data_IF_068463602108
#
_entry.id   IF_068463602108
#
_cell.length_a   1.000
_cell.length_b   1.000
_cell.length_c   1.000
_cell.angle_alpha   90.00
_cell.angle_beta   90.00
_cell.angle_gamma   90.00
#
_symmetry.space_group_name_H-M   'P 1'
#
loop_
_entity.id
_entity.type
_entity.pdbx_description
1 polymer ?
#
# COMPACT_ATOMS: atom_id res chain seq x y z
N UNK A 1 36.93 63.25 -1.39
CA UNK A 1 37.84 62.83 -2.35
C UNK A 1 38.42 61.24 -1.04
N UNK A 2 38.16 60.28 -1.50
CA UNK A 2 38.16 58.80 -0.65
C UNK A 2 36.95 59.04 0.05
N UNK A 3 35.83 58.15 -0.19
CA UNK A 3 36.08 56.20 0.10
C UNK A 3 35.35 56.20 0.94
N UNK A 4 33.69 55.43 0.57
CA UNK A 4 33.43 54.17 0.60
C UNK A 4 33.65 53.22 1.32
N UNK A 5 32.15 53.10 2.10
CA UNK A 5 32.12 52.12 2.84
C UNK A 5 30.60 51.18 2.68
N UNK A 6 30.29 50.12 2.39
CA UNK A 6 29.51 49.33 1.83
C UNK A 6 28.43 49.22 2.84
N UNK A 7 27.31 49.67 3.38
CA UNK A 7 26.03 48.84 4.48
C UNK A 7 25.18 47.46 3.86
N UNK A 8 25.51 46.37 4.95
CA UNK A 8 25.43 45.10 4.15
C UNK A 8 23.70 44.91 4.49
N UNK A 9 23.24 43.99 3.25
CA UNK A 9 21.90 43.47 3.55
C UNK A 9 21.51 42.60 4.23
N UNK A 10 21.05 42.73 5.26
CA UNK A 10 20.53 41.76 6.01
C UNK A 10 19.63 40.94 5.36
N UNK A 11 19.96 39.56 5.19
CA UNK A 11 19.35 38.23 4.70
C UNK A 11 18.56 38.07 6.83
N UNK A 12 17.84 38.38 6.17
CA UNK A 12 16.51 37.99 7.04
C UNK A 12 16.06 36.62 6.93
N UNK A 13 16.60 35.35 7.41
CA UNK A 13 16.45 34.47 6.97
C UNK A 13 14.75 34.03 7.81
N UNK A 14 13.74 34.04 7.24
CA UNK A 14 12.29 34.08 7.51
C UNK A 14 12.74 32.28 8.09
N UNK A 15 12.80 32.05 9.43
CA UNK A 15 12.28 30.91 9.68
C UNK A 15 10.42 30.61 10.03
N UNK A 16 10.23 29.98 8.80
CA UNK A 16 8.77 29.67 8.16
C UNK A 16 8.27 28.80 10.04
N UNK A 17 7.56 29.45 10.72
CA UNK A 17 6.50 28.94 11.18
C UNK A 17 5.43 29.32 11.10
N UNK A 18 4.65 28.13 10.75
CA UNK A 18 3.29 27.52 10.20
C UNK A 18 2.20 28.66 11.04
N UNK A 19 1.70 29.52 10.78
CA UNK A 19 0.85 30.43 11.12
C UNK A 19 -0.46 29.99 10.95
N UNK A 20 -1.12 29.34 12.18
CA UNK A 20 -2.45 28.56 11.79
C UNK A 20 -3.60 29.76 12.51
N UNK A 21 -4.00 30.05 11.29
CA UNK A 21 -5.11 30.49 11.03
C UNK A 21 -6.14 30.86 9.82
N UNK A 22 -6.75 29.17 9.67
CA UNK A 22 -7.75 28.84 8.79
C UNK A 22 -8.71 27.96 9.66
N UNK A 23 -9.73 28.25 9.40
CA UNK A 23 -10.88 27.35 10.16
C UNK A 23 -11.09 25.95 9.92
N UNK A 24 -11.27 25.63 11.18
CA UNK A 24 -12.05 24.38 11.09
C UNK A 24 -12.58 23.74 9.61
N UNK A 25 -11.68 23.00 9.03
CA UNK A 25 -12.03 21.36 8.45
C UNK A 25 -11.01 20.82 8.14
N UNK A 26 -11.28 19.20 8.31
CA UNK A 26 -10.59 18.61 9.20
C UNK A 26 -8.90 18.38 8.17
N UNK A 27 -7.96 18.04 9.24
CA UNK A 27 -6.42 18.44 8.88
C UNK A 27 -6.13 17.25 7.96
N UNK A 28 -6.53 16.68 6.92
CA UNK A 28 -5.82 15.29 6.63
C UNK A 28 -5.79 15.25 5.18
N UNK A 29 -6.74 15.93 4.20
CA UNK A 29 -7.01 15.26 2.18
C UNK A 29 -7.23 16.07 1.89
N UNK A 30 -8.25 17.94 2.24
CA UNK A 30 -9.04 18.46 1.39
C UNK A 30 -8.30 19.42 0.46
N UNK A 31 -7.20 19.58 0.78
CA UNK A 31 -6.10 20.15 -0.18
C UNK A 31 -4.87 19.92 -0.53
N UNK A 32 -4.48 18.11 -0.72
CA UNK A 32 -3.24 17.56 -0.87
C UNK A 32 -2.20 19.00 -1.86
N UNK A 33 -3.33 19.28 -3.46
CA UNK A 33 -2.56 20.29 -4.24
C UNK A 33 -2.15 21.46 -3.90
N UNK A 34 -2.80 22.19 -2.49
CA UNK A 34 -1.92 23.15 -1.98
C UNK A 34 -1.18 23.34 -0.90
N UNK A 35 -0.92 22.02 -0.32
CA UNK A 35 -0.20 21.78 0.38
C UNK A 35 1.11 21.26 -0.19
N UNK A 36 1.72 20.45 -1.76
CA UNK A 36 2.13 20.29 -2.48
C UNK A 36 2.81 21.01 -2.70
N UNK A 37 1.77 22.74 -3.25
CA UNK A 37 2.69 23.52 -3.88
C UNK A 37 3.86 24.42 -2.70
N UNK A 38 3.64 24.12 -2.10
CA UNK A 38 4.80 24.66 -0.41
C UNK A 38 5.60 23.53 -0.91
N UNK A 39 5.85 22.58 -1.23
CA UNK A 39 7.58 21.67 -0.65
C UNK A 39 7.85 21.70 -2.33
N UNK A 40 7.41 21.92 -3.36
CA UNK A 40 8.40 22.01 -4.52
C UNK A 40 9.15 22.88 -4.69
N UNK A 41 10.10 23.86 -3.77
CA UNK A 41 10.99 24.76 -4.40
C UNK A 41 12.16 24.11 -3.68
N UNK A 42 12.53 23.10 -2.79
CA UNK A 42 13.40 22.57 -1.88
C UNK A 42 13.85 20.99 -2.32
N UNK A 43 12.98 20.19 -2.77
CA UNK A 43 13.30 18.82 -2.68
C UNK A 43 12.99 18.15 -4.37
N UNK A 44 14.29 18.26 -4.69
CA UNK A 44 13.73 17.72 -6.26
C UNK A 44 14.53 16.24 -6.30
N UNK A 45 13.52 15.75 -6.00
CA UNK A 45 13.22 13.70 -6.03
C UNK A 45 11.53 13.28 -5.87
N UNK A 46 10.86 14.27 -6.72
CA UNK A 46 9.52 13.41 -6.89
C UNK A 46 8.60 13.31 -8.63
N UNK A 47 10.17 13.53 -9.64
CA UNK A 47 9.67 13.29 -11.36
C UNK A 47 9.04 11.77 -11.34
N UNK A 48 8.77 11.21 -10.28
CA UNK A 48 8.13 9.53 -10.44
C UNK A 48 6.67 9.58 -10.48
N UNK A 49 6.95 10.01 -12.16
CA UNK A 49 5.17 9.72 -12.51
C UNK A 49 4.46 8.71 -12.88
N UNK A 50 5.53 7.62 -12.94
CA UNK A 50 5.06 6.22 -13.19
C UNK A 50 6.24 5.04 -12.45
N UNK A 51 5.78 3.97 -11.78
CA UNK A 51 6.50 3.07 -11.16
C UNK A 51 6.61 2.17 -12.30
N UNK A 52 8.00 0.85 -12.09
CA UNK A 52 7.84 -0.17 -13.26
C UNK A 52 6.54 -1.15 -13.06
N UNK A 53 6.74 -2.02 -13.86
CA UNK A 53 5.79 -3.31 -13.99
C UNK A 53 5.52 -4.19 -12.10
N UNK A 54 6.75 -4.39 -11.87
CA UNK A 54 7.27 -5.08 -10.54
C UNK A 54 7.46 -3.89 -9.31
N UNK A 55 7.01 -3.08 -9.46
CA UNK A 55 6.26 -1.96 -8.25
C UNK A 55 5.70 -1.36 -7.84
N UNK A 56 5.30 -1.41 -6.77
CA UNK A 56 4.04 -0.36 -6.07
C UNK A 56 4.50 0.64 -6.29
N UNK A 57 2.83 1.53 -6.54
CA UNK A 57 2.79 2.99 -6.57
C UNK A 57 2.25 3.34 -5.00
N UNK A 58 2.96 4.04 -4.70
CA UNK A 58 2.80 4.59 -3.12
C UNK A 58 2.77 6.30 -3.36
N UNK A 59 2.23 6.89 -2.11
CA UNK A 59 2.17 8.19 -1.46
C UNK A 59 3.31 8.56 -1.09
N UNK A 60 3.96 9.33 -1.26
CA UNK A 60 5.51 9.33 -0.89
C UNK A 60 5.57 10.06 0.27
N UNK A 61 5.43 9.43 1.82
CA UNK A 61 5.61 9.73 3.12
C UNK A 61 6.41 10.83 3.41
N UNK A 62 7.83 11.00 2.94
CA UNK A 62 8.70 12.05 3.19
C UNK A 62 8.26 13.09 2.80
N UNK A 63 7.45 13.70 1.81
CA UNK A 63 7.06 14.97 1.35
C UNK A 63 5.49 14.84 1.60
N UNK A 64 5.12 14.71 3.15
CA UNK A 64 3.31 15.23 3.16
C UNK A 64 2.56 14.30 1.77
N UNK A 65 2.97 13.29 1.53
CA UNK A 65 2.16 12.74 0.75
C UNK A 65 2.20 13.49 -0.97
N UNK A 66 3.07 14.28 -0.85
CA UNK A 66 3.59 14.69 -2.26
C UNK A 66 4.19 14.14 -3.14
N UNK A 67 3.33 13.92 -4.40
CA UNK A 67 4.32 12.78 -5.39
C UNK A 67 4.10 11.53 -4.88
N UNK A 68 5.17 10.49 -5.73
CA UNK A 68 4.88 9.30 -5.86
C UNK A 68 6.35 8.72 -4.96
N UNK A 69 6.51 7.61 -5.00
CA UNK A 69 7.14 6.83 -4.45
C UNK A 69 6.96 5.27 -4.63
N UNK A 70 7.98 4.24 -5.25
CA UNK A 70 8.19 3.09 -5.85
C UNK A 70 8.53 2.15 -4.63
N UNK A 71 7.45 1.05 -4.87
CA UNK A 71 8.11 0.13 -3.52
C UNK A 71 8.11 -1.37 -4.35
N UNK A 72 9.46 -2.06 -4.88
CA UNK A 72 9.83 -2.97 -5.39
C UNK A 72 9.38 -4.55 -4.50
N UNK A 73 8.19 -5.00 -5.39
CA UNK A 73 7.94 -6.32 -5.07
C UNK A 73 8.72 -7.34 -4.73
N UNK A 74 9.00 -8.15 -3.41
CA UNK A 74 9.58 -8.90 -3.21
C UNK A 74 8.85 -10.41 -3.53
N UNK A 75 9.35 -11.38 -4.48
CA UNK A 75 8.81 -12.50 -4.97
C UNK A 75 8.46 -13.74 -3.96
N UNK A 76 8.02 -14.80 -4.08
CA UNK A 76 7.42 -15.46 -2.89
C UNK A 76 9.01 -16.46 -2.74
N UNK A 77 9.18 -16.77 -1.80
CA UNK A 77 10.61 -17.46 -1.33
C UNK A 77 11.67 -16.58 -1.04
N UNK A 78 11.73 -15.22 -2.09
CA UNK A 78 13.11 -14.56 -1.55
C UNK A 78 13.05 -13.94 0.05
N UNK A 79 14.59 -14.18 -0.22
CA UNK A 79 14.22 -13.07 1.37
C UNK A 79 14.35 -11.83 1.78
N UNK A 80 13.62 -11.29 3.18
CA UNK A 80 13.12 -9.92 2.68
C UNK A 80 13.74 -9.89 4.59
N UNK A 81 13.45 -8.44 4.72
CA UNK A 81 13.92 -7.90 5.89
C UNK A 81 12.74 -7.59 7.38
N UNK A 82 12.78 -8.32 8.03
CA UNK A 82 11.63 -7.90 9.11
C UNK A 82 11.84 -6.51 9.96
N UNK A 83 12.42 -5.78 9.70
CA UNK A 83 13.07 -4.55 10.04
C UNK A 83 13.86 -3.60 9.18
N UNK A 84 13.27 -2.39 8.36
CA UNK A 84 13.84 -2.06 7.33
C UNK A 84 14.58 -0.79 8.79
N UNK A 85 16.37 -0.89 8.16
CA UNK A 85 16.84 0.47 8.91
C UNK A 85 16.19 1.85 8.25
N UNK A 86 15.78 2.30 6.62
CA UNK A 86 15.25 2.91 6.45
C UNK A 86 14.16 3.85 6.83
N UNK A 87 13.71 4.94 7.22
CA UNK A 87 12.56 5.51 7.66
C UNK A 87 11.33 4.81 6.51
N UNK A 88 11.61 4.54 5.60
CA UNK A 88 10.35 3.88 4.58
C UNK A 88 10.57 2.66 3.96
N UNK A 89 10.31 1.97 3.87
CA UNK A 89 10.80 0.66 3.21
C UNK A 89 10.68 0.97 1.63
N UNK A 90 12.05 0.58 1.26
CA UNK A 90 12.14 0.52 -0.74
C UNK A 90 12.03 -0.57 -1.15
N UNK A 91 11.54 -1.92 -0.38
CA UNK A 91 10.99 -2.84 -1.05
C UNK A 91 10.32 -3.95 0.10
N UNK A 92 9.05 -4.35 -0.12
CA UNK A 92 7.98 -5.29 0.44
C UNK A 92 8.03 -6.29 -0.15
N UNK A 93 7.53 -7.54 0.54
CA UNK A 93 6.98 -9.13 -0.33
C UNK A 93 5.77 -8.26 -1.27
N UNK A 94 5.34 -8.88 -2.08
CA UNK A 94 4.55 -8.63 -2.95
C UNK A 94 3.40 -9.21 -2.30
N UNK A 95 2.01 -8.57 -3.38
CA UNK A 95 0.77 -8.41 -2.54
C UNK A 95 0.06 -10.21 -1.99
N UNK A 96 -0.33 -9.98 -0.85
CA UNK A 96 -0.87 -11.61 -0.20
C UNK A 96 0.50 -12.42 0.35
N UNK A 97 1.81 -11.87 0.18
CA UNK A 97 3.01 -11.97 0.84
C UNK A 97 3.66 -11.38 2.21
N UNK A 98 3.81 -12.48 3.56
CA UNK A 98 4.29 -12.08 4.42
C UNK A 98 5.68 -12.31 4.84
N UNK A 99 5.97 -11.31 5.23
CA UNK A 99 7.72 -11.06 5.42
C UNK A 99 7.76 -12.10 6.94
N UNK A 100 7.95 -13.39 6.80
CA UNK A 100 8.36 -14.19 7.73
C UNK A 100 9.14 -15.01 7.99
N UNK A 101 10.10 -14.64 9.02
CA UNK A 101 11.32 -15.50 9.37
C UNK A 101 10.93 -17.11 9.79
N UNK A 102 11.53 -17.68 9.00
CA UNK A 102 11.56 -19.20 8.92
C UNK A 102 12.09 -19.91 10.28
N UNK A 103 13.12 -18.88 11.14
CA UNK A 103 13.70 -19.70 12.27
C UNK A 103 12.76 -18.48 13.54
N UNK A 104 12.18 -18.95 14.59
CA UNK A 104 12.54 -18.38 15.72
C UNK A 104 13.55 -17.54 16.15
N UNK A 105 13.03 -16.09 16.40
CA UNK A 105 14.45 -15.44 17.24
C UNK A 105 15.46 -15.00 15.86
N UNK A 106 15.50 -15.93 14.29
CA UNK A 106 16.64 -15.52 13.52
C UNK A 106 15.81 -14.87 12.50
N UNK A 107 15.36 -13.01 12.45
CA UNK A 107 15.07 -12.29 11.33
C UNK A 107 15.58 -12.46 10.07
N UNK A 108 17.09 -12.82 10.12
CA UNK A 108 18.00 -12.72 8.92
C UNK A 108 17.24 -14.02 8.16
N UNK A 109 16.77 -14.95 8.58
CA UNK A 109 16.06 -16.07 7.90
C UNK A 109 14.59 -15.56 7.39
N UNK A 110 13.93 -14.64 7.25
CA UNK A 110 12.66 -14.55 6.79
C UNK A 110 12.70 -14.17 5.41
N UNK A 111 11.40 -14.56 5.17
CA UNK A 111 11.46 -14.71 3.64
C UNK A 111 10.05 -14.34 3.05
N UNK A 112 9.49 -13.97 2.26
CA UNK A 112 8.53 -13.33 1.70
C UNK A 112 7.24 -15.38 1.23
N UNK A 113 6.48 -15.40 2.11
CA UNK A 113 5.28 -16.38 2.13
C UNK A 113 3.61 -16.13 2.29
N UNK A 114 3.12 -16.91 1.49
CA UNK A 114 2.01 -17.18 2.12
C UNK A 114 1.48 -17.75 3.45
N UNK A 115 1.49 -16.44 4.14
CA UNK A 115 0.50 -17.08 5.59
C UNK A 115 -0.53 -17.93 5.71
N UNK A 116 -0.05 -19.06 5.94
CA UNK A 116 -1.25 -19.85 6.32
C UNK A 116 -2.24 -19.98 7.59
N UNK A 117 -1.80 -18.86 8.33
CA UNK A 117 -2.50 -18.26 9.37
C UNK A 117 -3.55 -17.42 9.29
N UNK A 118 -3.67 -17.01 8.21
CA UNK A 118 -4.71 -15.77 7.95
C UNK A 118 -5.32 -17.08 6.66
N UNK A 119 -7.23 -16.73 6.83
CA UNK A 119 -7.75 -17.72 6.61
C UNK A 119 -8.23 -18.00 5.12
N UNK A 120 -8.03 -16.33 4.60
CA UNK A 120 -8.22 -16.04 2.97
C UNK A 120 -7.40 -17.06 2.43
N UNK A 121 -5.79 -16.82 2.42
CA UNK A 121 -4.91 -17.14 2.07
C UNK A 121 -4.83 -19.25 2.50
N UNK A 122 -5.21 -19.47 3.25
CA UNK A 122 -5.43 -20.61 3.80
C UNK A 122 -6.49 -21.56 2.68
N UNK A 123 -7.09 -20.80 2.70
CA UNK A 123 -8.59 -21.37 1.67
C UNK A 123 -7.69 -21.57 0.62
N UNK A 124 -7.04 -20.57 -0.16
CA UNK A 124 -6.36 -20.30 -1.36
C UNK A 124 -5.65 -21.83 -1.42
N UNK A 125 -5.06 -21.51 -0.62
CA UNK A 125 -3.70 -23.31 -0.62
C UNK A 125 -4.32 -24.10 -0.73
N UNK A 126 -5.87 -24.43 0.01
CA UNK A 126 -6.51 -25.52 -0.08
C UNK A 126 -7.01 -25.98 -1.81
N UNK A 127 -7.75 -24.43 -1.83
CA UNK A 127 -8.09 -24.93 -3.41
C UNK A 127 -7.23 -25.14 -4.37
N UNK A 128 -6.23 -23.89 -4.71
CA UNK A 128 -5.00 -25.51 -5.19
C UNK A 128 -4.65 -26.46 -5.00
N UNK A 129 -4.66 -26.67 -3.89
CA UNK A 129 -3.98 -28.08 -3.32
C UNK A 129 -4.93 -29.19 -4.26
N UNK A 130 -6.15 -28.79 -4.08
CA UNK A 130 -7.12 -29.45 -4.24
C UNK A 130 -7.68 -29.57 -6.07
N UNK A 131 -7.21 -28.74 -6.72
CA UNK A 131 -6.58 -28.07 -8.04
C UNK A 131 -5.89 -29.11 -8.44
N UNK A 132 -4.98 -29.63 -8.33
CA UNK A 132 -3.56 -30.09 -8.41
C UNK A 132 -3.65 -31.57 -7.95
N UNK A 133 -4.82 -32.06 -6.72
CA UNK A 133 -4.81 -33.50 -6.73
C UNK A 133 -6.21 -33.76 -7.31
N UNK A 134 -7.08 -33.31 -8.55
CA UNK A 134 -7.96 -33.08 -8.82
C UNK A 134 -9.53 -33.89 -8.26
N UNK A 135 -9.26 -33.05 -6.90
CA UNK A 135 -10.50 -33.41 -6.02
C UNK A 135 -11.27 -32.14 -5.72
N UNK A 136 -11.53 -31.31 -6.46
CA UNK A 136 -11.85 -29.84 -6.74
C UNK A 136 -13.45 -30.19 -6.73
N UNK A 137 -14.66 -30.68 -6.01
CA UNK A 137 -15.71 -30.65 -5.96
C UNK A 137 -16.50 -29.58 -6.82
N UNK A 138 -17.97 -29.78 -7.73
CA UNK A 138 -18.39 -28.86 -8.51
C UNK A 138 -18.88 -27.31 -7.43
N UNK A 139 -18.61 -26.44 -8.23
CA UNK A 139 -19.14 -24.64 -7.04
C UNK A 139 -18.69 -24.56 -6.73
N UNK A 140 -17.07 -25.04 -6.50
CA UNK A 140 -16.18 -24.75 -5.47
C UNK A 140 -15.42 -23.69 -6.36
N UNK A 141 -14.57 -22.33 -5.81
CA UNK A 141 -14.00 -21.28 -6.05
C UNK A 141 -13.21 -20.78 -5.66
N UNK A 142 -12.00 -20.29 -6.23
CA UNK A 142 -10.86 -19.45 -5.38
C UNK A 142 -11.27 -18.24 -4.69
N UNK A 143 -11.00 -17.94 -3.54
CA UNK A 143 -11.52 -16.77 -2.99
C UNK A 143 -10.60 -15.73 -3.12
N UNK A 144 -10.93 -14.55 -3.63
CA UNK A 144 -10.33 -13.64 -3.41
C UNK A 144 -9.48 -12.64 -2.65
N UNK A 145 -8.67 -12.76 -2.13
CA UNK A 145 -7.95 -12.47 -0.88
C UNK A 145 -7.62 -10.81 -1.76
N UNK A 146 -7.25 -9.71 -0.19
CA UNK A 146 -6.54 -8.12 -0.35
C UNK A 146 -4.63 -8.92 -0.43
N UNK A 147 -4.56 -7.65 -0.62
CA UNK A 147 -3.12 -7.28 -0.99
C UNK A 147 -2.56 -7.88 1.20
N UNK A 148 -2.89 -7.66 2.11
CA UNK A 148 -2.88 -8.18 3.39
C UNK A 148 -3.45 -9.78 3.65
N UNK A 149 -3.87 -10.57 2.94
CA UNK A 149 -4.24 -11.90 2.95
C UNK A 149 -5.56 -12.17 3.93
N UNK A 150 -6.68 -11.08 3.92
CA UNK A 150 -7.63 -11.37 4.66
C UNK A 150 -8.47 -11.32 2.97
N UNK A 151 -10.18 -11.29 3.16
CA UNK A 151 -10.88 -11.61 2.44
C UNK A 151 -10.91 -9.92 1.79
N UNK A 152 -10.95 -10.19 0.28
CA UNK A 152 -11.27 -9.05 -0.89
C UNK A 152 -13.06 -8.99 0.03
N UNK A 153 -12.78 -7.14 -0.23
CA UNK A 153 -14.87 -6.89 0.57
C UNK A 153 -15.76 -7.81 -0.32
N UNK A 154 -15.12 -7.72 -1.82
CA UNK A 154 -16.24 -8.24 -2.63
C UNK A 154 -16.00 -9.47 -3.15
N UNK A 155 -16.75 -10.80 -2.88
CA UNK A 155 -16.58 -12.16 -3.24
C UNK A 155 -17.34 -12.39 -4.64
N UNK A 156 -16.78 -13.16 -5.53
CA UNK A 156 -17.82 -13.34 -6.32
C UNK A 156 -17.43 -14.94 -6.79
N UNK A 157 -19.00 -15.51 -7.10
CA UNK A 157 -19.05 -16.76 -7.76
C UNK A 157 -18.75 -16.99 -9.09
N UNK A 158 -18.18 -17.51 -9.60
CA UNK A 158 -17.54 -17.50 -11.33
C UNK A 158 -19.02 -18.11 -12.07
N UNK A 159 -19.41 -17.06 -12.76
CA UNK A 159 -20.07 -16.79 -13.82
C UNK A 159 -22.03 -17.11 -12.73
N UNK A 160 -21.58 -16.63 -11.44
CA UNK A 160 -22.95 -16.68 -10.79
C UNK A 160 -23.16 -15.00 -9.68
N UNK A 161 -23.06 -15.16 -8.48
CA UNK A 161 -23.32 -13.76 -8.04
C UNK A 161 -22.48 -13.38 -7.47
N UNK A 162 -22.02 -11.80 -7.13
CA UNK A 162 -21.19 -11.04 -6.42
C UNK A 162 -21.79 -10.71 -5.02
N UNK A 163 -21.53 -11.20 -3.96
CA UNK A 163 -21.41 -10.35 -2.46
C UNK A 163 -20.42 -9.62 -1.61
N UNK A 164 -21.19 -9.10 -1.02
CA UNK A 164 -19.92 -8.65 0.01
C UNK A 164 -19.63 -9.40 1.14
N UNK A 165 -18.66 -9.35 2.08
CA UNK A 165 -18.09 -10.06 2.67
C UNK A 165 -17.24 -9.11 3.74
N UNK A 166 -17.14 -9.18 4.94
CA UNK A 166 -16.16 -8.68 6.31
C UNK A 166 -14.69 -9.62 6.17
N UNK A 167 -13.26 -9.02 6.65
CA UNK A 167 -12.42 -9.22 6.57
C UNK A 167 -11.91 -10.67 6.88
N UNK A 168 -13.11 -11.32 7.50
CA UNK A 168 -12.93 -13.18 7.82
C UNK A 168 -13.64 -13.97 6.68
N UNK A 169 -14.28 -13.49 5.62
CA UNK A 169 -15.00 -13.70 5.00
C UNK A 169 -16.43 -14.14 5.37
N UNK A 170 -17.05 -13.55 6.14
CA UNK A 170 -18.30 -13.58 6.61
C UNK A 170 -19.06 -12.38 5.85
N UNK A 171 -20.50 -13.05 5.25
CA UNK A 171 -21.06 -12.60 4.08
C UNK A 171 -22.22 -11.50 4.67
N UNK A 172 -21.93 -10.28 4.29
CA UNK A 172 -22.65 -9.20 5.07
C UNK A 172 -23.91 -9.02 4.06
N UNK A 173 -23.90 -8.02 2.90
CA UNK A 173 -24.78 -7.56 2.21
C UNK A 173 -24.34 -7.70 1.08
N UNK A 174 -25.36 -6.89 -0.17
CA UNK A 174 -24.81 -6.76 -1.55
C UNK A 174 -25.05 -8.06 -2.24
N UNK A 175 -25.88 -7.95 -3.35
CA UNK A 175 -25.96 -9.29 -4.35
C UNK A 175 -26.38 -8.78 -5.56
N UNK A 176 -25.59 -9.52 -6.43
CA UNK A 176 -25.60 -9.00 -8.00
C UNK A 176 -24.91 -9.77 -9.25
N UNK A 177 -25.63 -9.81 -10.18
CA UNK A 177 -24.61 -10.70 -10.72
C UNK A 177 -23.37 -10.43 -11.07
N UNK A 178 -22.60 -11.38 -11.88
CA UNK A 178 -21.49 -11.33 -12.04
C UNK A 178 -20.83 -9.98 -12.88
N UNK A 179 -21.65 -9.51 -13.85
CA UNK A 179 -22.15 -8.49 -15.28
C UNK A 179 -21.90 -7.19 -14.24
N UNK A 180 -22.17 -7.11 -13.26
CA UNK A 180 -22.43 -5.78 -12.78
C UNK A 180 -21.91 -5.70 -10.90
N UNK A 181 -21.08 -6.29 -11.44
CA UNK A 181 -19.70 -6.83 -10.21
C UNK A 181 -19.48 -5.85 -9.48
N UNK A 182 -18.75 -4.48 -10.21
CA UNK A 182 -18.50 -3.15 -10.26
C UNK A 182 -19.03 -1.98 -9.48
N UNK A 183 -20.39 -2.78 -9.56
CA UNK A 183 -21.54 -1.66 -9.15
C UNK A 183 -21.52 -1.61 -7.74
N UNK A 184 -21.18 -3.44 -7.43
CA UNK A 184 -21.78 -3.91 -6.32
C UNK A 184 -20.84 -2.57 -4.97
N UNK A 185 -20.91 -1.89 -4.37
CA UNK A 185 -20.04 -1.39 -3.20
C UNK A 185 -20.12 -1.86 -1.95
N UNK A 186 -19.25 -2.59 -1.47
CA UNK A 186 -18.42 -2.90 -0.75
C UNK A 186 -17.27 -2.45 -0.39
#
# INVERSE_FOLDING_TARGET
MVGGVQLAALVMASAALCHASYVQNSILCDDLEAICQEFTDTQQDSNVTKCEENQQQVLNPVTCNCGLMCITNIEEGESCDTSSPAKYPTKLCGPGLECIAKIPYKPETAVCTRNAARKCINETLQYEADQVAGTLGPGRYKPNCDEYGKYAPRQCTPGSTCYCVNENGARLFGEGSISDQDMINC
#
